data_IF_903898161750
#
_entry.id   IF_903898161750
#
_cell.length_a   1.000
_cell.length_b   1.000
_cell.length_c   1.000
_cell.angle_alpha   90.00
_cell.angle_beta   90.00
_cell.angle_gamma   90.00
#
_symmetry.space_group_name_H-M   'P 1'
#
loop_
_entity.id
_entity.type
_entity.pdbx_description
1 polymer ?
#
# COMPACT_ATOMS: atom_id res chain seq x y z
N UNK A 1 21.00 -6.59 21.36
CA UNK A 1 19.93 -7.07 21.01
C UNK A 1 19.12 -5.83 20.17
N UNK A 2 19.22 -5.68 19.18
CA UNK A 2 18.98 -5.00 18.46
C UNK A 2 17.29 -4.74 18.62
N UNK A 3 16.60 -3.31 19.02
CA UNK A 3 15.24 -3.32 19.27
C UNK A 3 14.38 -3.58 18.26
N UNK A 4 13.08 -4.27 18.24
CA UNK A 4 12.83 -4.23 17.19
C UNK A 4 11.76 -3.74 16.43
N UNK A 5 11.87 -1.87 16.94
CA UNK A 5 11.82 -1.17 16.31
C UNK A 5 12.38 -0.53 14.88
N UNK A 6 13.69 -0.43 15.73
CA UNK A 6 14.73 -0.62 14.45
C UNK A 6 14.82 -1.30 13.39
N UNK A 7 14.13 -2.66 13.79
CA UNK A 7 14.20 -3.37 12.42
C UNK A 7 12.98 -3.15 11.71
N UNK A 8 12.28 -2.82 12.55
CA UNK A 8 11.00 -2.00 11.22
C UNK A 8 11.10 -0.80 10.87
N UNK A 9 11.97 -0.07 11.70
CA UNK A 9 12.34 1.50 10.50
C UNK A 9 13.07 0.60 9.54
N UNK A 10 14.29 0.16 10.18
CA UNK A 10 14.75 -0.61 9.00
C UNK A 10 14.48 -1.24 8.12
N UNK A 11 13.58 -2.19 8.19
CA UNK A 11 12.57 -2.74 7.05
C UNK A 11 12.58 -1.75 6.23
N UNK A 12 11.66 -0.58 6.73
CA UNK A 12 11.40 0.55 5.91
C UNK A 12 12.04 1.10 5.19
N UNK A 13 13.24 1.27 5.83
CA UNK A 13 14.52 2.20 4.97
C UNK A 13 15.14 1.65 4.00
N UNK A 14 15.20 0.09 3.82
CA UNK A 14 16.21 -0.35 3.61
C UNK A 14 15.15 -1.30 2.30
N UNK A 15 13.82 -0.47 2.20
CA UNK A 15 12.93 -0.94 0.92
C UNK A 15 12.94 0.38 0.19
N UNK A 16 12.96 1.45 0.75
CA UNK A 16 13.77 2.77 0.07
C UNK A 16 14.98 2.79 -0.45
N UNK A 17 15.71 2.23 0.30
CA UNK A 17 17.32 2.09 -0.28
C UNK A 17 17.97 1.11 -1.25
N UNK A 18 17.13 0.62 -1.85
CA UNK A 18 17.39 -0.98 -2.81
C UNK A 18 17.68 -0.26 -3.72
N UNK A 19 18.99 -0.36 -4.42
CA UNK A 19 18.99 -0.11 -6.20
C UNK A 19 18.22 -0.24 -6.85
N UNK A 20 17.62 0.03 -8.09
CA UNK A 20 16.72 -0.39 -8.87
C UNK A 20 17.46 -1.08 -10.33
N UNK A 21 17.35 -2.34 -10.00
CA UNK A 21 18.27 -3.58 -11.14
C UNK A 21 16.87 -3.94 -11.73
N UNK A 22 17.15 -3.59 -13.01
CA UNK A 22 15.74 -4.41 -13.81
C UNK A 22 15.96 -6.12 -14.05
N UNK A 23 17.55 -6.49 -14.27
CA UNK A 23 17.53 -7.12 -14.43
C UNK A 23 17.61 -8.20 -13.23
N UNK A 24 17.58 -8.27 -12.15
CA UNK A 24 17.39 -8.68 -11.00
C UNK A 24 16.56 -9.62 -10.95
N UNK A 25 16.95 -11.04 -10.91
CA UNK A 25 15.81 -12.04 -10.79
C UNK A 25 14.50 -11.51 -9.83
N UNK A 26 13.14 -11.64 -9.64
CA UNK A 26 12.43 -11.45 -8.91
C UNK A 26 12.62 -12.51 -7.76
N UNK A 27 13.47 -12.83 -6.56
CA UNK A 27 12.98 -14.17 -5.77
C UNK A 27 12.29 -14.65 -5.31
N UNK A 28 11.67 -16.07 -5.99
CA UNK A 28 10.54 -16.94 -4.96
C UNK A 28 10.80 -16.67 -3.70
N UNK A 29 9.44 -16.39 -2.80
CA UNK A 29 9.92 -15.93 -0.98
C UNK A 29 9.08 -17.43 -1.25
N UNK A 30 9.77 -18.20 -0.16
CA UNK A 30 9.47 -19.39 0.45
C UNK A 30 8.88 -18.85 2.05
N UNK A 31 7.23 -19.93 2.06
CA UNK A 31 6.50 -19.67 2.99
C UNK A 31 6.14 -21.10 3.78
N UNK A 32 6.03 -21.42 4.75
CA UNK A 32 6.13 -22.93 4.86
C UNK A 32 7.14 -23.95 4.88
N UNK A 33 8.27 -23.49 4.22
CA UNK A 33 9.35 -24.52 3.79
C UNK A 33 9.22 -24.56 1.90
N UNK A 34 7.51 -24.10 1.56
CA UNK A 34 7.35 -24.15 -0.28
C UNK A 34 7.81 -23.20 -0.62
N UNK A 35 8.29 -22.72 -2.08
CA UNK A 35 8.00 -21.85 -2.72
C UNK A 35 6.70 -21.24 -3.23
N UNK A 36 5.99 -19.93 -3.10
CA UNK A 36 4.84 -19.29 -3.87
C UNK A 36 4.82 -20.06 -5.26
N UNK A 37 5.47 -19.46 -6.24
CA UNK A 37 5.25 -20.45 -7.42
C UNK A 37 4.98 -21.84 -7.53
N UNK A 38 5.21 -22.64 -6.75
CA UNK A 38 4.79 -23.92 -6.53
C UNK A 38 3.60 -24.10 -5.91
N UNK A 39 2.30 -22.99 -5.66
CA UNK A 39 1.17 -23.14 -4.97
C UNK A 39 0.57 -22.49 -6.13
N UNK A 40 -0.26 -22.99 -7.49
CA UNK A 40 -0.80 -23.19 -7.86
C UNK A 40 -2.27 -22.77 -8.05
N UNK A 41 -2.84 -23.90 -6.68
CA UNK A 41 -4.18 -23.39 -6.41
C UNK A 41 -4.59 -22.19 -5.37
N UNK A 42 -5.60 -21.34 -6.05
CA UNK A 42 -6.02 -20.04 -5.75
C UNK A 42 -6.58 -19.99 -4.28
N UNK A 43 -7.43 -20.67 -4.10
CA UNK A 43 -7.81 -21.47 -2.88
C UNK A 43 -6.78 -21.58 -1.66
N UNK A 44 -5.52 -22.26 -2.06
CA UNK A 44 -4.88 -22.72 -1.21
C UNK A 44 -4.33 -20.81 -0.69
N UNK A 45 -3.85 -20.10 -1.38
CA UNK A 45 -3.51 -18.82 -1.36
C UNK A 45 -4.05 -18.27 -0.54
N UNK A 46 -5.13 -18.07 -0.96
CA UNK A 46 -6.11 -17.54 -0.14
C UNK A 46 -6.75 -18.28 1.37
N UNK A 47 -6.28 -19.09 1.51
CA UNK A 47 -6.25 -20.05 3.03
C UNK A 47 -5.01 -19.52 3.72
N UNK A 48 -3.90 -19.35 3.08
CA UNK A 48 -2.50 -19.11 3.80
C UNK A 48 -2.83 -17.39 4.16
N UNK A 49 -3.58 -16.73 3.43
CA UNK A 49 -3.87 -15.23 3.79
C UNK A 49 -4.75 -15.02 4.90
N UNK A 50 -5.15 -16.32 5.35
CA UNK A 50 -6.46 -16.45 6.54
C UNK A 50 -5.83 -17.46 7.38
N UNK A 51 -4.97 -17.84 7.33
CA UNK A 51 -4.31 -18.21 8.52
C UNK A 51 -3.35 -17.42 9.22
N UNK A 52 -2.66 -18.25 10.65
CA UNK A 52 -1.82 -17.72 11.32
C UNK A 52 -0.55 -18.93 11.57
N UNK A 53 0.32 -18.89 11.84
CA UNK A 53 1.36 -19.74 12.14
C UNK A 53 1.08 -20.02 13.64
N UNK A 54 1.79 -21.05 13.90
CA UNK A 54 1.79 -20.85 15.57
C UNK A 54 2.30 -20.01 16.70
N UNK A 55 3.04 -19.70 16.00
CA UNK A 55 4.36 -18.48 16.67
C UNK A 55 3.30 -17.27 16.87
N UNK A 56 2.57 -16.55 15.57
CA UNK A 56 1.87 -15.70 15.41
C UNK A 56 0.32 -15.88 15.95
N UNK A 57 -0.34 -16.90 15.72
CA UNK A 57 -1.37 -17.48 16.50
C UNK A 57 -0.67 -17.23 18.59
N UNK A 58 0.31 -17.57 19.19
CA UNK A 58 -0.02 -17.64 20.53
C UNK A 58 0.74 -16.20 20.76
N UNK A 59 0.77 -14.82 20.23
CA UNK A 59 0.89 -13.35 20.23
C UNK A 59 -0.40 -13.20 20.65
N UNK A 60 -0.18 -12.21 21.63
CA UNK A 60 -1.23 -11.26 22.00
C UNK A 60 -1.64 -10.16 20.91
N UNK A 61 -0.69 -10.27 19.68
CA UNK A 61 -1.17 -9.75 18.72
C UNK A 61 -2.19 -10.15 17.62
N UNK A 62 -2.48 -11.42 17.74
CA UNK A 62 -3.31 -12.09 17.35
C UNK A 62 -4.84 -11.86 16.90
N UNK A 63 -4.85 -11.32 18.14
CA UNK A 63 -6.25 -10.61 18.46
C UNK A 63 -7.01 -9.89 17.76
N UNK A 64 -5.65 -8.70 16.67
CA UNK A 64 -6.14 -7.43 15.73
C UNK A 64 -5.92 -8.21 14.67
N UNK A 65 -5.33 -9.44 13.90
CA UNK A 65 -5.66 -10.42 12.71
C UNK A 65 -7.25 -10.79 12.86
N UNK A 66 -7.76 -11.33 14.04
CA UNK A 66 -8.77 -12.73 14.13
C UNK A 66 -9.74 -10.71 14.20
N UNK A 67 -9.95 -10.21 14.06
CA UNK A 67 -11.23 -8.86 13.99
C UNK A 67 -11.84 -9.02 12.77
N UNK A 68 -11.00 -9.84 11.59
CA UNK A 68 -10.87 -9.64 10.29
C UNK A 68 -10.56 -8.20 9.70
N UNK A 69 -10.81 -7.90 8.51
CA UNK A 69 -10.89 -6.90 7.78
C UNK A 69 -12.24 -5.89 7.88
N UNK A 70 -11.65 -4.92 8.09
CA UNK A 70 -12.67 -3.73 8.43
C UNK A 70 -13.01 -2.82 7.32
N UNK A 71 -14.39 -2.66 6.76
CA UNK A 71 -15.10 -2.21 6.09
C UNK A 71 -14.98 -0.63 5.77
N UNK A 72 -14.66 -0.37 4.62
CA UNK A 72 -14.82 1.18 4.29
C UNK A 72 -15.70 1.49 4.44
N UNK A 73 -15.68 3.40 4.24
CA UNK A 73 -16.79 3.98 4.00
C UNK A 73 -17.59 3.70 2.80
N UNK A 74 -18.66 3.60 3.03
CA UNK A 74 -19.95 3.37 1.33
C UNK A 74 -18.99 4.36 0.29
N UNK A 75 -18.99 5.82 0.60
CA UNK A 75 -18.23 6.36 -0.50
C UNK A 75 -16.85 5.65 -1.57
N UNK A 76 -16.03 5.42 -0.07
CA UNK A 76 -14.67 4.57 -0.97
C UNK A 76 -15.11 3.34 -1.60
N UNK A 77 -16.25 2.36 -0.88
CA UNK A 77 -16.64 0.95 -1.57
C UNK A 77 -17.11 1.58 -2.99
N UNK A 78 -18.18 2.39 -3.22
CA UNK A 78 -18.73 2.82 -4.75
C UNK A 78 -17.79 3.70 -5.96
N UNK A 79 -16.80 4.27 -5.24
CA UNK A 79 -15.68 5.04 -5.93
C UNK A 79 -14.32 3.94 -6.80
N UNK A 80 -14.74 2.39 -5.99
CA UNK A 80 -13.56 1.85 -6.09
C UNK A 80 -14.40 0.74 -7.18
N UNK A 81 -15.61 0.49 -7.46
CA UNK A 81 -16.39 -0.51 -8.27
C UNK A 81 -15.86 -0.27 -10.15
N UNK A 82 -15.86 -1.32 -10.39
CA UNK A 82 -15.10 -1.61 -11.61
C UNK A 82 -15.69 -0.68 -12.79
N UNK A 83 -17.19 -0.69 -12.85
CA UNK A 83 -18.01 0.45 -13.78
C UNK A 83 -18.09 2.02 -13.22
N UNK A 84 -17.31 2.50 -12.60
CA UNK A 84 -17.76 3.63 -12.16
C UNK A 84 -16.20 4.69 -11.62
N UNK A 85 -15.79 4.62 -12.90
CA UNK A 85 -14.59 5.29 -13.27
C UNK A 85 -14.57 7.13 -13.00
N UNK A 86 -13.66 7.60 -12.79
CA UNK A 86 -13.60 8.81 -12.83
C UNK A 86 -13.46 9.74 -14.10
N UNK A 87 -13.55 10.47 -13.99
CA UNK A 87 -13.53 11.24 -15.76
C UNK A 87 -11.57 11.08 -15.65
N UNK A 88 -11.40 11.32 -17.76
CA UNK A 88 -9.55 10.90 -17.08
C UNK A 88 -9.32 11.93 -17.26
N UNK A 89 -9.51 13.25 -17.20
CA UNK A 89 -9.39 14.45 -16.36
C UNK A 89 -9.25 15.22 -14.86
N UNK A 90 -9.85 13.95 -14.01
CA UNK A 90 -9.89 14.36 -12.52
C UNK A 90 -8.25 13.68 -12.49
N UNK A 91 -7.78 12.68 -12.70
CA UNK A 91 -6.97 11.80 -12.57
C UNK A 91 -5.59 12.65 -13.40
N UNK A 92 -4.15 12.38 -13.21
CA UNK A 92 -2.43 12.92 -13.25
C UNK A 92 -1.93 12.29 -13.48
N UNK A 93 -0.39 12.51 -13.64
CA UNK A 93 0.64 12.17 -13.34
C UNK A 93 1.26 12.41 -12.54
N UNK A 94 2.33 11.71 -12.11
CA UNK A 94 3.19 12.16 -11.06
C UNK A 94 3.95 13.13 -10.75
N UNK A 95 4.36 13.66 -11.78
CA UNK A 95 4.81 15.20 -12.28
C UNK A 95 4.28 15.73 -11.68
N UNK A 96 2.50 16.19 -11.77
CA UNK A 96 1.90 17.00 -11.44
C UNK A 96 1.15 16.91 -9.99
N UNK A 97 1.66 16.01 -9.04
CA UNK A 97 1.28 15.49 -8.11
C UNK A 97 1.06 17.05 -7.41
N UNK A 98 2.12 17.73 -7.36
CA UNK A 98 2.47 19.03 -6.30
C UNK A 98 1.15 20.42 -6.93
N UNK A 99 0.95 19.95 -8.24
CA UNK A 99 -0.08 21.51 -8.66
C UNK A 99 -1.37 21.07 -8.45
N UNK A 100 -1.43 19.46 -8.11
CA UNK A 100 -3.21 19.08 -7.46
C UNK A 100 -3.02 19.45 -6.08
N UNK A 101 -2.16 19.54 -5.40
CA UNK A 101 -2.24 19.97 -3.89
C UNK A 101 -2.69 21.29 -3.72
N UNK A 102 -3.89 21.52 -2.76
CA UNK A 102 -4.39 23.19 -2.40
C UNK A 102 -3.47 24.30 -1.64
N UNK A 103 -4.04 24.80 -1.63
CA UNK A 103 -2.87 26.12 -0.68
C UNK A 103 -2.61 25.96 0.86
N UNK A 104 -3.28 24.95 1.40
CA UNK A 104 -3.04 24.36 2.34
C UNK A 104 -2.04 22.83 2.43
N UNK A 105 -1.63 22.63 1.11
CA UNK A 105 -0.96 21.28 0.81
C UNK A 105 -1.74 20.31 0.94
N UNK A 106 -3.24 20.10 0.86
CA UNK A 106 -3.95 19.34 0.85
C UNK A 106 -4.05 18.83 -0.60
N UNK A 107 -4.36 17.34 -1.05
CA UNK A 107 -4.84 17.03 -2.40
C UNK A 107 -6.00 16.90 -2.18
N UNK A 108 -7.06 17.36 -3.36
CA UNK A 108 -8.36 17.63 -2.76
C UNK A 108 -8.88 15.93 -3.51
N UNK A 109 -7.96 15.10 -4.37
CA UNK A 109 -8.61 13.69 -4.96
C UNK A 109 -9.09 13.53 -4.24
N UNK A 110 -10.51 12.98 -4.61
CA UNK A 110 -11.51 12.15 -3.88
C UNK A 110 -10.59 10.46 -4.13
N UNK A 111 -11.44 9.40 -3.95
CA UNK A 111 -11.43 8.12 -4.10
C UNK A 111 -11.89 7.36 -5.37
N UNK A 112 -11.24 6.91 -6.25
CA UNK A 112 -11.76 6.79 -7.59
C UNK A 112 -10.38 6.11 -8.33
N UNK A 113 -10.86 5.78 -9.26
CA UNK A 113 -9.67 5.45 -10.91
C UNK A 113 -10.31 5.58 -12.22
N UNK A 114 -9.22 5.75 -12.93
CA UNK A 114 -9.27 6.06 -14.47
C UNK A 114 -8.00 5.89 -15.29
N UNK A 115 -8.33 5.37 -16.65
CA UNK A 115 -6.90 5.55 -17.85
C UNK A 115 -6.62 6.44 -18.18
N UNK A 116 -5.50 7.08 -17.93
CA UNK A 116 -5.27 8.42 -18.88
C UNK A 116 -4.83 8.45 -19.91
N UNK A 117 -4.69 9.49 -20.69
CA UNK A 117 -4.75 9.70 -21.88
C UNK A 117 -3.84 8.85 -22.63
N UNK A 118 -2.66 8.85 -22.10
CA UNK A 118 -1.53 8.24 -22.32
C UNK A 118 -1.82 6.29 -21.94
N UNK A 119 -2.54 5.77 -21.64
CA UNK A 119 -2.84 4.33 -21.51
C UNK A 119 -1.99 4.09 -19.76
N UNK A 120 -1.64 5.32 -18.78
CA UNK A 120 -1.52 4.52 -17.59
C UNK A 120 -2.64 4.55 -16.63
N UNK A 121 -2.97 3.43 -15.91
CA UNK A 121 -4.00 3.36 -15.22
C UNK A 121 -3.74 4.25 -13.79
N UNK A 122 -5.09 4.88 -13.59
CA UNK A 122 -4.72 6.08 -12.07
C UNK A 122 -5.79 5.38 -11.27
N UNK A 123 -5.28 5.16 -10.17
CA UNK A 123 -6.20 4.56 -8.79
C UNK A 123 -5.93 5.31 -7.69
N UNK A 124 -7.12 5.99 -6.59
CA UNK A 124 -6.59 6.69 -5.70
C UNK A 124 -8.01 6.38 -4.44
N UNK A 125 -7.17 5.91 -3.41
CA UNK A 125 -7.60 5.93 -2.45
C UNK A 125 -7.60 7.09 -0.90
N UNK A 126 -8.41 7.96 -0.46
CA UNK A 126 -8.55 8.58 0.63
C UNK A 126 -9.57 8.08 1.91
N UNK A 127 -8.79 7.78 2.97
CA UNK A 127 -9.13 7.31 3.55
C UNK A 127 -8.88 7.91 5.54
N UNK A 128 -9.76 8.43 6.24
CA UNK A 128 -10.26 9.04 7.32
C UNK A 128 -9.94 8.61 8.61
N UNK A 129 -9.72 8.94 9.20
CA UNK A 129 -9.15 8.25 10.80
C UNK A 129 -9.77 8.73 12.00
N UNK A 130 -11.35 9.06 12.26
CA UNK A 130 -11.39 9.94 13.01
C UNK A 130 -11.13 9.40 14.89
N UNK A 131 -10.42 10.90 14.94
CA UNK A 131 -10.07 11.03 16.89
C UNK A 131 -8.65 10.26 16.76
N UNK A 132 -7.87 9.87 15.44
CA UNK A 132 -6.55 9.73 15.27
C UNK A 132 -6.00 11.01 15.35
N UNK A 133 -5.24 10.55 17.06
CA UNK A 133 -4.28 12.09 17.32
C UNK A 133 -2.65 11.51 16.97
N UNK A 134 -2.01 12.61 16.43
CA UNK A 134 -0.48 12.33 16.45
C UNK A 134 0.17 11.37 17.64
N UNK A 135 -0.28 11.28 18.84
CA UNK A 135 0.00 10.86 20.03
C UNK A 135 -0.41 8.90 20.13
N UNK A 136 -2.13 8.97 19.61
CA UNK A 136 -2.19 7.60 19.08
C UNK A 136 -1.45 7.05 17.89
N UNK A 137 -1.37 7.40 17.29
CA UNK A 137 -0.13 7.07 15.70
C UNK A 137 1.15 6.50 16.12
N UNK A 138 1.86 7.78 16.99
CA UNK A 138 3.08 7.69 17.38
C UNK A 138 3.10 6.17 18.17
N UNK A 139 2.18 6.05 19.28
CA UNK A 139 2.11 4.90 19.98
C UNK A 139 2.22 3.80 19.41
N UNK A 140 1.22 3.83 18.18
CA UNK A 140 0.95 2.53 17.21
C UNK A 140 2.27 2.32 17.06
N UNK A 141 2.82 2.86 16.43
CA UNK A 141 4.26 2.64 15.27
C UNK A 141 5.51 2.50 16.62
N UNK A 142 5.50 2.86 17.44
CA UNK A 142 6.32 2.42 18.38
C UNK A 142 5.85 0.81 19.26
N UNK A 143 4.87 0.49 19.40
CA UNK A 143 4.61 -0.49 20.52
C UNK A 143 3.87 -1.27 20.01
N UNK A 144 3.23 -1.32 18.57
CA UNK A 144 2.69 -2.38 17.81
C UNK A 144 3.46 -3.10 17.22
N UNK A 145 3.97 -4.39 17.67
CA UNK A 145 5.33 -5.11 17.19
C UNK A 145 5.06 -6.77 17.21
N UNK A 146 3.85 -7.19 16.37
CA UNK A 146 4.18 -8.46 16.58
C UNK A 146 5.54 -9.30 15.96
N UNK A 147 4.90 -10.65 15.98
CA UNK A 147 6.25 -11.69 15.08
C UNK A 147 5.73 -11.91 13.84
N UNK A 148 6.79 -12.32 13.58
CA UNK A 148 6.55 -12.50 11.85
C UNK A 148 6.04 -11.51 10.70
N UNK A 149 5.19 -12.17 9.96
CA UNK A 149 4.35 -12.01 9.12
C UNK A 149 3.07 -10.89 9.73
N UNK A 150 3.35 -11.38 11.44
CA UNK A 150 1.84 -10.78 11.51
C UNK A 150 1.02 -9.18 11.86
N UNK A 151 2.36 -8.50 11.81
CA UNK A 151 2.20 -7.33 11.38
C UNK A 151 1.66 -7.34 10.36
N UNK A 152 2.11 -7.63 9.10
CA UNK A 152 1.44 -7.28 7.66
C UNK A 152 -0.20 -7.75 7.56
N UNK A 153 -0.03 -9.19 8.00
CA UNK A 153 -1.33 -9.96 8.14
C UNK A 153 -2.58 -9.31 8.70
N UNK A 154 -1.84 -8.41 9.91
CA UNK A 154 -3.42 -8.02 10.88
C UNK A 154 -3.92 -6.59 10.40
N UNK A 155 -2.63 -6.06 9.23
CA UNK A 155 -3.02 -4.17 8.31
C UNK A 155 -4.38 -4.81 7.20
N UNK A 156 -3.82 -6.30 6.67
CA UNK A 156 -5.22 -6.78 5.91
C UNK A 156 -5.29 -7.88 5.86
N UNK A 157 -6.18 -8.36 6.75
CA UNK A 157 -6.35 -10.14 6.64
C UNK A 157 -7.35 -10.52 5.69
N UNK A 158 -7.11 -11.84 5.57
CA UNK A 158 -7.34 -11.95 3.77
C UNK A 158 -7.22 -11.80 2.33
N UNK A 159 -6.14 -10.85 2.83
CA UNK A 159 -5.45 -9.68 1.84
C UNK A 159 -3.90 -10.25 1.49
N UNK A 160 -3.04 -9.67 2.83
CA UNK A 160 -1.93 -9.99 3.12
C UNK A 160 -1.37 -10.88 3.50
N UNK A 161 -0.46 -11.60 2.82
CA UNK A 161 0.15 -12.81 3.06
C UNK A 161 1.51 -13.19 4.14
N UNK A 162 2.70 -12.39 3.34
CA UNK A 162 3.83 -11.74 4.28
C UNK A 162 4.51 -10.74 3.10
N UNK A 163 5.37 -9.89 4.18
CA UNK A 163 6.18 -8.95 3.72
C UNK A 163 7.64 -9.42 4.18
N UNK A 164 8.96 -9.36 3.58
CA UNK A 164 9.80 -9.57 3.64
C UNK A 164 10.89 -8.76 2.63
N UNK A 165 12.21 -7.77 3.42
CA UNK A 165 12.69 -6.99 2.94
C UNK A 165 12.15 -5.70 1.65
N UNK A 166 12.08 -6.50 0.50
CA UNK A 166 11.90 -5.78 -0.60
C UNK A 166 10.62 -6.34 -1.20
N UNK A 167 10.10 -7.26 -0.34
CA UNK A 167 9.31 -7.66 -0.97
C UNK A 167 7.83 -8.34 -0.20
N UNK A 168 6.68 -8.06 -0.90
CA UNK A 168 5.15 -8.46 -0.50
C UNK A 168 4.87 -9.46 -1.09
N UNK A 169 3.91 -10.27 -0.54
CA UNK A 169 2.81 -10.76 -1.27
C UNK A 169 1.61 -11.03 -0.66
N UNK A 170 1.12 -10.68 -1.66
CA UNK A 170 -0.75 -9.94 -1.44
C UNK A 170 -2.11 -10.61 -2.48
N UNK A 171 -3.12 -10.38 -2.12
CA UNK A 171 -4.21 -10.28 -3.04
C UNK A 171 -4.87 -8.51 -3.35
N UNK A 172 -4.46 -7.87 -4.19
CA UNK A 172 -4.40 -6.86 -4.77
C UNK A 172 -5.92 -6.82 -6.02
N UNK A 173 -6.28 -7.84 -5.12
CA UNK A 173 -7.84 -7.40 -5.92
C UNK A 173 -8.39 -8.22 -7.26
N UNK A 174 -7.21 -8.72 -7.93
CA UNK A 174 -7.46 -9.14 -9.43
C UNK A 174 -6.40 -10.16 -9.15
N UNK A 175 -5.71 -10.87 -8.42
CA UNK A 175 -5.16 -12.02 -7.88
C UNK A 175 -4.26 -12.01 -7.18
N UNK A 176 -3.31 -12.93 -6.42
CA UNK A 176 -2.26 -13.63 -5.87
C UNK A 176 -1.29 -13.04 -6.27
N UNK A 177 -0.15 -11.98 -5.55
CA UNK A 177 0.93 -10.80 -6.59
C UNK A 177 1.86 -11.22 -5.57
N UNK A 178 3.43 -11.26 -6.27
CA UNK A 178 4.31 -10.82 -5.52
C UNK A 178 4.65 -9.74 -5.88
N UNK A 179 5.14 -8.87 -5.02
CA UNK A 179 5.27 -7.32 -5.29
C UNK A 179 6.74 -7.43 -4.82
N UNK A 180 7.50 -6.46 -5.99
CA UNK A 180 8.96 -6.15 -5.45
C UNK A 180 9.18 -4.83 -5.69
N UNK A 181 9.59 -4.50 -4.38
CA UNK A 181 9.70 -2.65 -4.28
C UNK A 181 11.25 -2.70 -4.59
N UNK A 182 11.38 -1.64 -5.77
CA UNK A 182 12.77 -1.52 -6.00
C UNK A 182 13.28 -0.56 -6.27
N UNK A 183 12.38 0.46 -5.40
CA UNK A 183 12.98 2.01 -5.64
C UNK A 183 12.10 2.97 -4.57
N UNK A 184 12.67 3.19 -3.27
CA UNK A 184 11.41 4.26 -2.58
C UNK A 184 11.53 5.37 -3.01
N UNK A 185 10.02 6.06 -2.86
CA UNK A 185 9.89 7.45 -3.27
C UNK A 185 9.11 8.21 -1.82
N UNK A 186 10.00 9.40 -1.91
CA UNK A 186 9.38 10.50 -0.74
C UNK A 186 9.45 11.68 -1.69
N UNK A 187 8.68 12.84 -0.51
CA UNK A 187 9.01 14.10 -1.01
C UNK A 187 10.03 15.08 -2.17
N UNK A 188 11.01 14.92 -1.67
CA UNK A 188 12.17 14.50 -2.38
C UNK A 188 12.43 14.31 -4.11
N UNK A 189 12.25 13.28 -4.14
CA UNK A 189 11.79 12.01 -4.95
C UNK A 189 10.58 13.12 -6.44
N UNK A 190 9.52 13.43 -5.72
CA UNK A 190 8.74 14.19 -6.56
C UNK A 190 8.78 15.73 -6.55
N UNK A 191 9.59 16.27 -5.94
CA UNK A 191 10.16 17.72 -6.35
C UNK A 191 9.24 18.68 -5.03
N UNK A 192 8.73 18.29 -3.78
CA UNK A 192 8.39 18.52 -2.30
C UNK A 192 8.99 17.97 -1.45
N UNK A 193 10.14 18.40 -1.48
CA UNK A 193 10.77 17.93 -0.13
C UNK A 193 10.60 17.93 1.22
N UNK A 194 9.62 19.48 1.19
CA UNK A 194 8.96 20.02 2.74
C UNK A 194 7.69 20.13 2.37
N UNK A 195 6.69 18.93 2.42
CA UNK A 195 5.40 19.52 2.31
C UNK A 195 4.72 20.25 2.41
N UNK A 196 3.69 21.26 1.90
CA UNK A 196 3.39 22.29 2.87
C UNK A 196 2.64 22.26 3.94
N UNK A 197 3.15 22.93 5.50
CA UNK A 197 2.51 22.66 6.82
C UNK A 197 1.41 23.28 6.75
N UNK A 198 0.21 22.84 6.75
CA UNK A 198 -1.07 23.30 7.70
C UNK A 198 -1.20 23.32 8.88
N UNK A 199 -2.43 24.44 9.32
CA UNK A 199 -2.47 24.29 10.58
C UNK A 199 -2.59 22.85 11.67
N UNK A 200 -2.97 21.61 10.71
CA UNK A 200 -2.91 20.45 11.94
C UNK A 200 -1.71 19.69 11.38
N UNK A 201 -0.76 20.01 10.83
CA UNK A 201 0.73 19.35 10.45
C UNK A 201 0.68 18.38 9.09
N UNK A 202 1.37 18.35 8.50
CA UNK A 202 1.94 17.52 7.45
C UNK A 202 3.26 16.56 8.33
N UNK A 203 2.53 14.61 8.10
CA UNK A 203 3.53 13.91 8.24
C UNK A 203 4.25 13.29 7.34
N UNK A 204 3.82 13.51 5.87
CA UNK A 204 4.72 13.63 5.02
C UNK A 204 4.05 12.76 3.58
N UNK A 205 5.07 12.50 2.69
CA UNK A 205 4.85 11.31 1.62
C UNK A 205 6.15 10.37 1.77
N UNK A 206 5.71 9.55 0.97
CA UNK A 206 6.36 7.86 0.87
C UNK A 206 5.88 7.50 -0.52
N UNK A 207 6.54 6.14 -0.78
CA UNK A 207 5.79 5.72 -1.97
C UNK A 207 6.73 4.71 -2.57
N UNK A 208 6.68 4.06 -3.36
CA UNK A 208 7.69 3.05 -4.15
C UNK A 208 7.29 2.65 -5.70
N UNK A 209 8.61 2.68 -6.39
CA UNK A 209 8.13 2.15 -7.49
C UNK A 209 8.36 0.49 -7.31
N UNK A 210 7.54 -0.32 -7.85
CA UNK A 210 6.60 -1.47 -7.59
C UNK A 210 7.15 -2.70 -8.79
N UNK A 211 7.74 -3.77 -9.11
CA UNK A 211 7.12 -4.65 -9.86
C UNK A 211 6.21 -5.66 -9.09
N UNK A 212 5.27 -5.35 -10.08
CA UNK A 212 4.06 -6.95 -9.44
C UNK A 212 4.36 -7.77 -10.64
N UNK A 213 4.30 -9.05 -10.03
CA UNK A 213 4.29 -10.20 -10.57
C UNK A 213 3.13 -11.15 -10.35
N UNK A 214 1.93 -11.77 -11.03
CA UNK A 214 1.22 -12.45 -10.67
C UNK A 214 1.84 -13.79 -10.20
N UNK A 215 1.71 -14.54 -9.37
CA UNK A 215 2.07 -16.08 -8.97
C UNK A 215 1.83 -16.88 -9.21
N UNK A 216 0.60 -16.93 -10.30
CA UNK A 216 0.10 -18.07 -11.07
C UNK A 216 0.49 -17.97 -11.92
N UNK A 217 1.46 -17.01 -12.27
CA UNK A 217 1.89 -16.80 -13.99
C UNK A 217 3.67 -16.36 -13.97
N UNK A 218 4.24 -16.69 -13.29
CA UNK A 218 6.01 -16.52 -12.97
C UNK A 218 6.40 -15.94 -14.26
N UNK A 219 5.67 -16.62 -15.57
CA UNK A 219 6.86 -16.02 -16.84
C UNK A 219 5.67 -14.89 -17.54
N UNK A 220 4.83 -13.85 -16.84
CA UNK A 220 4.58 -13.37 -17.50
C UNK A 220 5.44 -11.93 -17.11
N UNK A 221 5.16 -10.52 -18.20
CA UNK A 221 5.53 -9.38 -18.03
C UNK A 221 5.28 -9.17 -16.82
N UNK A 222 6.29 -8.58 -15.97
CA UNK A 222 5.87 -8.03 -14.66
C UNK A 222 4.72 -6.50 -14.92
N UNK A 223 4.41 -6.28 -14.02
CA UNK A 223 3.63 -5.06 -14.21
C UNK A 223 4.30 -4.03 -13.57
N UNK A 224 4.46 -2.76 -13.92
CA UNK A 224 4.99 -1.73 -13.14
C UNK A 224 3.89 -0.49 -12.38
N UNK A 225 4.45 -0.84 -11.80
CA UNK A 225 3.34 0.13 -10.41
C UNK A 225 4.21 1.69 -9.56
N UNK A 226 3.99 2.40 -9.40
CA UNK A 226 4.10 3.71 -8.88
C UNK A 226 2.99 3.82 -8.15
N UNK A 227 3.43 3.89 -6.84
CA UNK A 227 3.10 4.07 -5.69
C UNK A 227 3.11 5.58 -4.76
N UNK A 228 2.67 6.21 -4.16
CA UNK A 228 2.43 7.27 -3.45
C UNK A 228 1.60 7.18 -2.13
N UNK A 229 1.98 7.61 -0.77
CA UNK A 229 0.84 7.52 0.36
C UNK A 229 1.47 9.34 0.30
N UNK A 230 0.44 9.72 0.92
CA UNK A 230 0.34 11.09 1.77
C UNK A 230 -0.41 11.33 2.90
N UNK A 231 0.19 11.33 4.24
CA UNK A 231 -0.12 11.36 5.64
C UNK A 231 -0.51 12.92 5.67
N UNK A 232 -1.65 13.02 7.02
CA UNK A 232 -1.43 14.35 7.30
C UNK A 232 -2.58 14.11 8.62
N UNK A 233 -2.48 14.82 9.40
CA UNK A 233 -3.30 15.34 10.81
C UNK A 233 -4.26 16.39 9.78
N UNK A 234 -5.69 16.01 10.27
CA UNK A 234 -6.63 16.87 10.14
C UNK A 234 -7.69 17.13 11.51
N UNK A 235 -8.54 18.12 11.61
CA UNK A 235 -9.26 18.34 12.86
C UNK A 235 -9.90 16.83 13.32
N UNK A 236 -10.32 16.37 12.17
CA UNK A 236 -10.64 15.36 12.85
C UNK A 236 -10.12 14.25 12.90
N UNK A 237 -8.98 14.31 12.68
CA UNK A 237 -8.12 12.85 12.95
C UNK A 237 -6.95 12.83 12.33
N UNK A 238 -6.87 11.73 11.72
CA UNK A 238 -5.58 10.94 10.56
C UNK A 238 -6.04 11.23 9.22
N UNK A 239 -5.45 11.68 8.41
CA UNK A 239 -6.26 11.20 6.78
C UNK A 239 -5.06 10.45 6.44
N UNK A 240 -5.26 9.25 5.44
CA UNK A 240 -4.07 8.90 4.47
C UNK A 240 -4.63 8.85 3.15
N UNK A 241 -3.88 8.89 2.22
CA UNK A 241 -3.93 9.39 0.62
C UNK A 241 -2.90 8.30 -0.13
N UNK A 242 -3.68 7.38 -0.90
CA UNK A 242 -2.81 6.71 -1.48
C UNK A 242 -3.11 6.28 -2.71
N UNK A 243 -2.39 6.88 -3.73
CA UNK A 243 -1.76 6.98 -4.97
C UNK A 243 -1.25 6.31 -6.01
N UNK A 244 -1.82 5.41 -6.80
CA UNK A 244 -1.26 4.01 -8.09
C UNK A 244 -1.19 5.05 -9.11
N UNK A 245 -0.42 4.88 -9.67
CA UNK A 245 0.21 4.87 -11.27
C UNK A 245 0.54 3.20 -11.72
N UNK A 246 -0.04 2.54 -13.06
CA UNK A 246 -0.38 1.47 -13.29
C UNK A 246 0.41 1.40 -14.90
N UNK A 247 1.71 0.81 -14.82
CA UNK A 247 2.37 0.41 -16.32
C UNK A 247 3.07 2.01 -16.46
N UNK A 248 3.60 1.94 -15.36
CA UNK A 248 4.98 2.96 -15.04
C UNK A 248 5.56 3.41 -14.03
N UNK A 249 6.86 3.65 -13.92
CA UNK A 249 7.88 4.02 -12.92
C UNK A 249 8.05 5.22 -12.88
N UNK A 250 8.52 6.14 -11.99
CA UNK A 250 8.84 7.14 -12.04
C UNK A 250 10.41 7.05 -11.21
N UNK A 251 11.45 7.78 -12.36
CA UNK A 251 12.44 8.11 -11.90
C UNK A 251 13.38 9.04 -12.44
N UNK A 252 14.26 9.42 -11.90
CA UNK A 252 15.19 11.34 -12.02
C UNK A 252 13.97 12.35 -12.06
N UNK A 253 12.65 12.45 -11.84
CA UNK A 253 11.65 12.94 -12.06
C UNK A 253 11.10 12.88 -12.86
N UNK A 254 11.28 12.07 -13.59
CA UNK A 254 10.07 11.74 -14.71
C UNK A 254 9.44 10.18 -14.72
N UNK A 255 8.00 10.02 -15.05
CA UNK A 255 7.50 9.18 -15.76
C UNK A 255 8.04 7.97 -16.74
N UNK A 256 8.37 6.87 -16.27
CA UNK A 256 9.27 6.02 -17.56
C UNK A 256 7.79 5.10 -18.15
N UNK A 257 7.23 4.92 -18.99
CA UNK A 257 5.92 4.07 -19.17
C UNK A 257 6.06 2.95 -19.78
N UNK A 258 5.61 2.08 -18.67
CA UNK A 258 5.95 0.06 -19.35
C UNK A 258 4.39 -0.62 -19.56
N UNK A 259 3.68 0.11 -20.32
CA UNK A 259 2.03 0.11 -20.66
C UNK A 259 2.31 -1.50 -20.99
N UNK A 260 1.78 -2.56 -20.65
CA UNK A 260 1.58 -3.65 -21.02
C UNK A 260 1.38 -4.68 -22.28
N UNK A 261 2.11 -5.03 -23.35
CA UNK A 261 1.88 -5.15 -24.00
C UNK A 261 1.92 -3.87 -25.33
N UNK A 262 2.65 -2.65 -24.97
CA UNK A 262 1.99 -1.62 -25.28
C UNK A 262 0.64 -1.09 -26.12
N UNK A 263 -0.13 -1.71 -24.74
CA UNK A 263 -1.56 -1.04 -25.02
C UNK A 263 -2.02 -0.06 -23.18
N UNK A 264 -3.04 0.51 -23.82
CA UNK A 264 -3.40 0.83 -22.24
C UNK A 264 -3.85 0.02 -20.88
N UNK A 265 -3.53 0.18 -20.13
CA UNK A 265 -3.77 -0.52 -18.63
C UNK A 265 -4.91 -0.88 -18.91
N UNK A 266 -5.39 -2.44 -18.36
CA UNK A 266 -6.73 -2.47 -18.17
C UNK A 266 -7.38 -1.81 -16.89
N UNK A 267 -8.23 -1.23 -16.75
CA UNK A 267 -9.24 -0.19 -15.87
C UNK A 267 -9.53 -1.39 -14.50
N UNK A 268 -9.69 -2.57 -14.59
CA UNK A 268 -9.89 -3.04 -13.63
C UNK A 268 -8.71 -3.14 -12.25
N UNK A 269 -7.29 -2.97 -12.99
CA UNK A 269 -6.08 -2.55 -12.30
C UNK A 269 -6.00 -1.56 -11.34
N UNK A 270 -5.93 -0.38 -11.86
CA UNK A 270 -6.30 1.25 -10.63
C UNK A 270 -7.61 0.53 -10.14
N UNK A 271 -8.53 0.24 -10.26
CA UNK A 271 -9.63 0.23 -9.70
C UNK A 271 -9.78 -0.82 -8.65
N UNK A 272 -9.04 -2.30 -8.65
CA UNK A 272 -8.62 -3.26 -7.88
C UNK A 272 -7.57 -2.55 -6.70
N UNK A 273 -6.51 -1.69 -6.96
CA UNK A 273 -5.26 -1.14 -6.23
C UNK A 273 -5.96 -0.12 -5.53
N UNK A 274 -6.91 0.76 -5.84
CA UNK A 274 -7.58 1.93 -5.12
C UNK A 274 -8.47 1.16 -4.13
N UNK A 275 -9.44 0.15 -4.27
CA UNK A 275 -10.39 -1.01 -3.81
C UNK A 275 -9.00 -1.62 -2.62
N UNK A 276 -8.16 -2.33 -2.73
CA UNK A 276 -7.51 -2.93 -1.73
C UNK A 276 -6.59 -1.94 -0.78
N UNK A 277 -6.09 -0.48 -1.20
CA UNK A 277 -5.86 0.04 -0.32
C UNK A 277 -7.04 1.13 0.79
N UNK A 278 -8.17 1.01 0.18
CA UNK A 278 -9.51 1.24 1.04
C UNK A 278 -9.39 0.30 2.00
N UNK A 279 -9.47 -1.23 1.69
CA UNK A 279 -10.23 -1.93 2.81
C UNK A 279 -8.67 -1.89 3.72
N UNK A 280 -7.55 -1.83 3.16
CA UNK A 280 -6.16 -2.23 4.06
C UNK A 280 -6.27 -1.20 4.76
N UNK A 281 -6.51 0.66 4.24
CA UNK A 281 -6.04 1.45 5.15
C UNK A 281 -7.04 1.14 6.11
N UNK A 282 -8.53 1.02 6.04
CA UNK A 282 -9.63 0.79 6.96
C UNK A 282 -9.26 0.19 8.23
N UNK A 283 -9.12 -1.22 7.52
CA UNK A 283 -8.36 -2.31 8.77
C UNK A 283 -7.28 -1.57 9.33
N UNK A 284 -5.94 -1.38 8.98
CA UNK A 284 -5.12 -0.43 9.46
C UNK A 284 -5.38 0.08 10.78
N UNK A 285 -6.75 1.35 10.18
CA UNK A 285 -7.21 2.53 11.15
C UNK A 285 -7.75 1.91 12.38
N UNK A 286 -8.48 0.77 12.23
CA UNK A 286 -9.19 0.23 13.38
C UNK A 286 -8.42 -0.51 14.13
N UNK A 287 -7.54 -1.05 13.83
CA UNK A 287 -6.14 -1.79 14.74
C UNK A 287 -5.26 -0.73 15.68
N UNK A 288 -5.29 0.67 15.11
CA UNK A 288 -4.47 1.61 15.68
C UNK A 288 -5.31 2.07 16.91
N UNK A 289 -6.70 1.89 16.58
CA UNK A 289 -7.74 2.48 17.71
C UNK A 289 -8.05 1.27 18.37
N UNK A 290 -8.00 0.33 18.08
CA UNK A 290 -8.32 -0.70 18.82
C UNK A 290 -7.18 -0.66 19.95
N UNK A 291 -5.81 -0.84 19.70
CA UNK A 291 -4.53 -1.48 20.18
C UNK A 291 -4.43 0.32 21.18
N UNK A 292 -4.39 1.12 20.85
CA UNK A 292 -4.80 2.66 21.77
C UNK A 292 -5.35 2.20 23.26
N UNK A 293 -6.88 1.87 22.50
CA UNK A 293 -8.14 1.52 23.60
C UNK A 293 -7.33 0.30 24.61
N UNK A 294 -6.48 -0.44 23.93
CA UNK A 294 -6.15 -1.59 24.92
C UNK A 294 -4.99 -1.25 25.48
N UNK A 295 -4.09 -0.05 25.42
CA UNK A 295 -2.79 -0.30 25.85
C UNK A 295 -3.05 1.30 27.56
N UNK A 296 -4.62 1.18 26.95
CA UNK A 296 -5.27 2.42 28.84
C UNK A 296 -5.77 1.51 29.76
N UNK A 297 -6.44 -0.05 29.45
CA UNK A 297 -6.66 -0.82 30.29
C UNK A 297 -5.48 -1.67 30.77
#
# INVERSE_FOLDING_TARGET
>A
MNNKNDLIAEGRRRKWEIPFDPERPIPFVKHCGRTFSDITDRNELYRLSCELSDTEKSSAFAKYFNLGPAMPCEENIRATEYQQPIAPSEGFMIEDFVNHMDVDGCNPLKTGYCILSNGVGFGTATTLMPGCTAEIMTHFIHHFNPPEDLYYKAWFPGGHIRHYADMAVEDVGFGMVQLRFIEGLNGDSIGMPNPPIHDHGNIGITGANILCQPLHQPDAEPLYITELCYYRLIPEGYEQRVTFWVGMHFKNGKSVLHLPGKKPVHPSLPSALARHSAWETATFMRNVMEFWKDSKN
#
